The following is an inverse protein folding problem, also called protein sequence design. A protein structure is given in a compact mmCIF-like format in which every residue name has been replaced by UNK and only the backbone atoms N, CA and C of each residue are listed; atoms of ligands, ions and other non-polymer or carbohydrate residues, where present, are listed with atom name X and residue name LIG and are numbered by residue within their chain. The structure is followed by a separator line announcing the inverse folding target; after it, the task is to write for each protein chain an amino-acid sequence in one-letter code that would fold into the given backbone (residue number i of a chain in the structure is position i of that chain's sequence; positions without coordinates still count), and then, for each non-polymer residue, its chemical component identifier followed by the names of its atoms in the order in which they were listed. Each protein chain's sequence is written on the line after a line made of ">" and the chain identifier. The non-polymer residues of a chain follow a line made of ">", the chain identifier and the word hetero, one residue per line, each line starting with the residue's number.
data_IF_068471152344
#
_entry.id   IF_068471152344
#
_cell.length_a   1.000
_cell.length_b   1.000
_cell.length_c   1.000
_cell.angle_alpha   90.00
_cell.angle_beta   90.00
_cell.angle_gamma   90.00
#
_symmetry.space_group_name_H-M   'P 1'
#
loop_
_entity.id
_entity.type
_entity.pdbx_description
1 polymer ?
#
# COMPACT_ATOMS: atom_id res chain seq x y z
N UNK A 1 -7.35 3.92 21.02
CA UNK A 1 -6.56 2.04 20.81
C UNK A 1 -7.01 1.56 21.62
N UNK A 2 -8.41 1.04 20.84
CA UNK A 2 -9.60 0.14 21.71
C UNK A 2 -10.60 -0.09 21.59
N UNK A 3 -10.33 -0.78 20.15
CA UNK A 3 -11.22 -1.44 19.53
C UNK A 3 -10.33 -2.99 19.33
N UNK A 4 -11.56 -4.18 19.81
CA UNK A 4 -10.77 -5.53 19.60
C UNK A 4 -10.58 -6.21 18.30
N UNK A 5 -10.98 -4.99 17.08
CA UNK A 5 -10.60 -5.19 15.48
C UNK A 5 -9.70 -4.65 15.67
N UNK A 6 -8.51 -4.08 16.18
CA UNK A 6 -7.13 -3.61 16.12
C UNK A 6 -5.97 -4.86 16.60
N UNK A 7 -6.43 -5.95 17.26
CA UNK A 7 -6.25 -6.96 17.47
C UNK A 7 -6.24 -8.02 16.31
N UNK A 8 -6.97 -7.83 15.38
CA UNK A 8 -7.55 -8.78 14.55
C UNK A 8 -6.25 -9.30 13.34
N UNK A 9 -5.28 -8.32 13.09
CA UNK A 9 -4.39 -8.54 12.31
C UNK A 9 -3.46 -9.19 12.92
N UNK A 10 -3.15 -9.43 14.71
CA UNK A 10 -2.39 -10.06 14.98
C UNK A 10 -2.85 -11.65 15.18
N UNK A 11 -2.50 -12.45 13.82
CA UNK A 11 -2.66 -13.56 13.59
C UNK A 11 -1.65 -14.36 14.20
N UNK A 12 -0.33 -14.05 13.98
CA UNK A 12 1.12 -14.36 14.07
C UNK A 12 1.33 -14.55 15.60
N UNK A 13 0.33 -13.84 16.47
CA UNK A 13 0.36 -13.81 18.42
C UNK A 13 -0.56 -15.80 18.45
N UNK A 14 -1.20 -16.52 17.47
CA UNK A 14 -1.38 -17.36 17.88
C UNK A 14 -2.70 -17.91 18.75
N UNK A 15 -3.46 -16.70 18.92
CA UNK A 15 -4.99 -16.74 19.32
C UNK A 15 -5.93 -17.27 19.03
N UNK A 16 -5.61 -17.37 17.43
CA UNK A 16 -6.61 -18.47 16.92
C UNK A 16 -6.30 -19.22 15.44
N UNK A 17 -6.59 -20.14 15.00
CA UNK A 17 -6.40 -21.32 13.99
C UNK A 17 -6.92 -22.70 14.28
N UNK A 18 -6.68 -23.41 12.97
CA UNK A 18 -6.93 -24.59 13.12
C UNK A 18 -6.25 -25.75 14.05
N UNK A 19 -6.86 -26.49 14.98
CA UNK A 19 -6.31 -27.08 15.92
C UNK A 19 -6.37 -27.03 17.34
N UNK A 20 -6.32 -28.33 18.33
CA UNK A 20 -6.30 -28.13 19.65
C UNK A 20 -5.41 -27.51 19.75
N UNK A 21 -3.98 -26.88 19.00
CA UNK A 21 -2.78 -26.00 20.35
C UNK A 21 -3.88 -24.03 20.09
N UNK A 22 -5.09 -23.95 19.39
CA UNK A 22 -5.52 -22.47 19.42
C UNK A 22 -6.57 -22.59 20.31
N UNK A 23 -6.33 -21.25 21.10
CA UNK A 23 -7.51 -20.78 22.28
C UNK A 23 -8.70 -20.39 21.61
N UNK A 24 -8.59 -20.21 20.00
CA UNK A 24 -9.78 -19.59 19.25
C UNK A 24 -10.09 -20.33 18.05
N UNK A 25 -11.09 -21.24 17.43
CA UNK A 25 -11.12 -21.88 16.45
C UNK A 25 -11.07 -20.47 14.70
N UNK A 26 -11.28 -19.66 15.00
CA UNK A 26 -11.28 -18.64 14.32
C UNK A 26 -11.15 -17.51 14.83
N UNK A 27 -10.77 -16.65 13.71
CA UNK A 27 -10.94 -14.57 14.16
C UNK A 27 -11.90 -14.37 14.39
N UNK A 28 -13.34 -15.01 14.01
CA UNK A 28 -14.56 -14.11 14.16
C UNK A 28 -15.09 -14.67 15.62
N UNK A 29 -14.64 -16.08 15.91
CA UNK A 29 -14.95 -16.24 17.49
C UNK A 29 -14.22 -15.96 18.36
N UNK A 30 -12.78 -15.36 18.24
CA UNK A 30 -11.91 -14.27 19.08
C UNK A 30 -12.93 -13.04 19.12
N UNK A 31 -13.32 -12.00 18.02
CA UNK A 31 -13.41 -10.90 18.18
C UNK A 31 -15.17 -11.17 18.43
N UNK A 32 -16.00 -11.75 18.73
CA UNK A 32 -17.19 -11.58 19.16
C UNK A 32 -16.81 -12.31 21.06
N UNK A 33 -15.77 -13.30 21.43
CA UNK A 33 -15.52 -13.74 22.46
C UNK A 33 -15.18 -11.95 23.31
N UNK A 34 -14.35 -11.66 22.70
CA UNK A 34 -13.84 -10.29 22.83
C UNK A 34 -15.00 -9.22 23.26
N UNK A 35 -16.07 -8.97 22.35
CA UNK A 35 -16.61 -8.29 22.23
C UNK A 35 -17.78 -8.57 23.14
N UNK A 36 -17.82 -9.79 23.77
CA UNK A 36 -18.62 -10.44 24.40
C UNK A 36 -18.38 -9.84 26.03
N UNK A 37 -16.47 -10.19 26.01
CA UNK A 37 -16.00 -10.24 27.62
C UNK A 37 -15.55 -9.20 27.96
N UNK A 38 -15.88 -8.20 26.72
CA UNK A 38 -15.73 -6.82 27.16
C UNK A 38 -14.14 -6.39 27.45
N UNK A 39 -13.70 -5.06 28.67
CA UNK A 39 -12.14 -4.97 28.96
C UNK A 39 -11.98 -6.15 29.85
N UNK A 40 -12.56 -6.68 30.66
CA UNK A 40 -11.94 -7.44 31.67
C UNK A 40 -11.72 -8.77 30.98
N UNK A 41 -12.31 -9.22 29.45
CA UNK A 41 -11.49 -10.64 28.85
C UNK A 41 -10.52 -9.90 27.50
N UNK A 42 -9.99 -8.82 27.56
CA UNK A 42 -8.98 -7.93 27.04
C UNK A 42 -7.97 -8.43 27.65
N UNK A 43 -8.18 -8.09 28.78
CA UNK A 43 -6.99 -7.65 30.06
C UNK A 43 -6.60 -8.91 30.39
N UNK A 44 -7.37 -10.24 30.07
CA UNK A 44 -6.52 -11.90 30.67
C UNK A 44 -5.82 -11.61 29.08
N UNK A 45 -6.35 -11.88 28.15
CA UNK A 45 -5.66 -11.77 26.83
C UNK A 45 -4.49 -11.02 26.58
N UNK A 46 -4.60 -9.72 27.18
CA UNK A 46 -3.41 -9.00 27.11
C UNK A 46 -2.43 -9.66 28.51
N UNK A 47 -2.56 -9.87 29.37
CA UNK A 47 -1.54 -10.63 30.49
C UNK A 47 -0.89 -11.59 29.96
N UNK A 48 -1.96 -12.63 29.51
CA UNK A 48 -1.44 -13.61 28.98
C UNK A 48 -0.26 -13.93 27.86
N UNK A 49 -0.70 -13.18 27.00
CA UNK A 49 0.47 -12.49 25.52
C UNK A 49 1.48 -12.01 26.41
N UNK A 50 1.77 -10.58 27.21
CA UNK A 50 2.66 -10.56 27.90
C UNK A 50 3.06 -11.41 28.71
N UNK A 51 2.99 -12.40 29.30
CA UNK A 51 3.45 -13.66 30.19
C UNK A 51 4.30 -14.33 29.06
N UNK A 52 3.71 -14.98 27.65
CA UNK A 52 4.30 -15.12 26.47
C UNK A 52 5.22 -15.04 26.09
N UNK A 53 5.50 -13.43 26.28
CA UNK A 53 6.40 -12.98 25.67
C UNK A 53 5.98 -12.06 24.10
N UNK A 54 4.86 -12.44 23.92
CA UNK A 54 4.26 -11.93 22.57
C UNK A 54 3.78 -10.30 22.42
N UNK A 55 3.67 -9.98 23.35
CA UNK A 55 3.23 -8.50 23.97
C UNK A 55 4.16 -7.76 25.06
N UNK A 56 5.59 -7.48 24.47
CA UNK A 56 6.49 -7.23 25.51
C UNK A 56 7.00 -5.82 25.77
N UNK A 57 6.16 -4.97 24.68
CA UNK A 57 6.42 -3.14 25.23
C UNK A 57 4.81 -2.92 24.69
N UNK A 58 4.48 -1.61 25.51
CA UNK A 58 2.79 -0.84 24.77
C UNK A 58 3.26 0.35 24.15
N UNK A 59 4.80 0.62 24.25
CA UNK A 59 5.64 1.57 23.15
C UNK A 59 7.06 1.40 23.32
N UNK A 60 7.22 1.47 22.00
CA UNK A 60 9.00 1.63 21.58
C UNK A 60 9.59 2.66 22.16
N UNK A 61 10.22 2.63 23.43
CA UNK A 61 11.67 4.01 23.54
C UNK A 61 12.28 4.13 22.07
N UNK A 62 12.34 5.47 22.12
CA UNK A 62 13.23 6.03 21.35
C UNK A 62 14.62 5.89 21.65
N UNK A 63 15.28 5.65 22.89
CA UNK A 63 16.58 5.34 23.18
C UNK A 63 17.09 4.36 22.57
N UNK A 64 18.10 5.07 22.09
CA UNK A 64 19.17 4.23 20.98
C UNK A 64 18.49 4.02 19.74
N UNK A 65 17.83 5.15 19.37
CA UNK A 65 17.12 5.01 17.88
C UNK A 65 18.23 5.43 16.67
N UNK A 66 18.85 4.96 16.05
CA UNK A 66 19.21 5.57 15.02
C UNK A 66 18.85 5.83 13.70
N UNK A 67 18.68 6.67 12.91
CA UNK A 67 18.68 6.76 11.67
C UNK A 67 19.04 7.20 10.65
N UNK A 68 18.64 6.19 9.98
CA UNK A 68 19.81 6.01 8.37
C UNK A 68 19.06 6.22 7.25
N UNK A 69 19.63 6.85 5.99
CA UNK A 69 18.87 7.11 4.98
C UNK A 69 19.80 6.06 3.91
N UNK A 70 18.39 4.76 3.61
CA UNK A 70 19.31 4.03 2.78
C UNK A 70 18.80 4.27 1.37
N UNK A 71 20.21 5.15 0.92
CA UNK A 71 19.64 5.43 -0.73
C UNK A 71 20.24 4.36 -1.58
N UNK A 72 19.41 4.68 -3.12
CA UNK A 72 19.24 3.46 -3.81
C UNK A 72 19.79 4.16 -5.22
N UNK A 73 21.20 4.01 -5.20
CA UNK A 73 21.65 4.66 -7.01
C UNK A 73 20.95 3.75 -8.12
N UNK A 74 20.59 4.50 -8.70
CA UNK A 74 19.81 4.01 -10.30
C UNK A 74 21.16 3.54 -10.59
N UNK A 75 20.76 2.19 -11.66
CA UNK A 75 21.49 1.81 -12.70
C UNK A 75 21.47 2.54 -13.52
N UNK A 76 22.86 2.63 -14.85
CA UNK A 76 22.57 3.46 -15.95
C UNK A 76 21.17 3.04 -16.45
N UNK A 77 20.71 1.67 -16.73
CA UNK A 77 19.29 1.06 -17.23
C UNK A 77 18.39 1.19 -16.35
N UNK A 78 18.42 1.77 -15.35
CA UNK A 78 17.37 2.15 -14.20
C UNK A 78 16.96 4.06 -14.78
N UNK A 79 17.28 4.28 -15.14
CA UNK A 79 17.57 5.71 -15.79
C UNK A 79 17.25 5.70 -16.86
N UNK A 80 17.71 5.04 -17.87
CA UNK A 80 17.32 4.85 -19.30
C UNK A 80 15.63 4.87 -19.50
N UNK A 81 15.73 3.35 -18.29
CA UNK A 81 13.87 3.29 -18.12
C UNK A 81 13.43 4.78 -17.84
N UNK A 82 13.45 5.72 -16.57
CA UNK A 82 13.36 6.68 -15.59
C UNK A 82 13.32 7.68 -17.41
N UNK A 83 14.40 8.36 -17.41
CA UNK A 83 14.06 8.99 -18.98
C UNK A 83 13.42 8.52 -19.50
N UNK A 84 13.12 7.53 -20.08
CA UNK A 84 12.34 7.15 -21.35
C UNK A 84 10.86 7.68 -21.14
N UNK A 85 10.27 7.38 -19.66
CA UNK A 85 8.90 7.48 -19.08
C UNK A 85 8.71 9.33 -18.95
N UNK A 86 9.67 9.62 -18.34
CA UNK A 86 9.99 11.13 -18.06
C UNK A 86 9.63 11.85 -19.76
N UNK A 87 10.10 11.30 -20.37
CA UNK A 87 10.48 11.63 -22.28
C UNK A 87 8.66 11.47 -22.52
N UNK A 88 7.97 10.47 -22.63
CA UNK A 88 6.82 10.44 -22.80
C UNK A 88 5.71 11.18 -21.89
N UNK A 89 5.63 11.23 -20.56
CA UNK A 89 4.62 12.25 -19.35
C UNK A 89 5.01 13.23 -20.02
N UNK A 90 6.11 13.87 -20.32
CA UNK A 90 6.19 15.78 -21.35
C UNK A 90 5.90 15.58 -22.63
N UNK A 91 5.96 14.40 -23.16
CA UNK A 91 5.21 14.23 -24.18
C UNK A 91 3.40 15.06 -24.26
N UNK A 92 3.37 14.08 -23.40
CA UNK A 92 1.84 14.08 -23.25
C UNK A 92 1.51 15.27 -22.26
N UNK A 93 2.18 15.97 -21.62
CA UNK A 93 1.98 17.03 -21.13
C UNK A 93 1.48 18.17 -21.59
N UNK A 94 2.65 18.69 -23.00
CA UNK A 94 2.93 19.58 -24.24
C UNK A 94 1.56 19.20 -24.87
N UNK A 95 1.11 18.31 -25.38
CA UNK A 95 -0.35 18.11 -25.78
C UNK A 95 -1.47 17.93 -25.26
N UNK A 96 -1.15 18.34 -23.81
CA UNK A 96 -2.49 17.67 -22.97
C UNK A 96 -3.96 18.90 -23.29
N UNK A 97 -3.06 20.11 -23.31
CA UNK A 97 -4.05 21.45 -24.00
C UNK A 97 -5.05 21.16 -25.14
N UNK A 98 -4.33 20.28 -26.37
CA UNK A 98 -4.67 20.17 -27.70
C UNK A 98 -5.84 19.03 -27.47
N UNK A 99 -5.33 18.09 -26.33
CA UNK A 99 -6.25 17.03 -26.37
C UNK A 99 -7.05 17.44 -26.19
N UNK A 100 -7.40 18.53 -24.85
CA UNK A 100 -8.70 18.67 -23.73
C UNK A 100 -9.84 19.59 -24.26
N UNK A 101 -8.85 19.91 -25.28
CA UNK A 101 -9.85 20.80 -26.57
C UNK A 101 -10.41 19.91 -27.72
N UNK A 102 -9.86 19.10 -28.58
CA UNK A 102 -10.10 18.17 -29.27
C UNK A 102 -11.53 17.03 -28.48
N UNK A 103 -11.51 16.98 -27.17
CA UNK A 103 -12.33 15.93 -26.63
C UNK A 103 -13.53 17.18 -26.11
N UNK A 104 -13.49 18.21 -26.14
CA UNK A 104 -14.98 18.87 -25.90
C UNK A 104 -14.99 19.67 -24.58
N UNK A 105 -13.65 19.12 -24.17
CA UNK A 105 -13.57 19.54 -22.73
C UNK A 105 -13.37 21.09 -22.18
N UNK A 106 -12.83 21.78 -23.17
CA UNK A 106 -12.79 23.32 -23.61
C UNK A 106 -14.22 23.23 -24.87
N UNK A 107 -15.54 23.14 -24.59
CA UNK A 107 -16.06 23.90 -25.38
C UNK A 107 -16.15 25.54 -25.59
N UNK A 108 -15.97 25.60 -27.18
CA UNK A 108 -15.91 27.52 -27.16
C UNK A 108 -16.55 28.21 -27.08
N UNK A 109 -17.82 27.54 -26.51
CA UNK A 109 -18.97 28.80 -25.83
C UNK A 109 -18.87 29.19 -24.64
N UNK A 110 -17.61 28.92 -23.74
CA UNK A 110 -17.59 30.09 -22.76
C UNK A 110 -18.71 29.73 -21.61
N UNK A 111 -19.12 28.05 -21.22
CA UNK A 111 -19.62 27.97 -20.18
C UNK A 111 -19.19 27.69 -19.10
N UNK A 112 -19.80 28.15 -17.80
CA UNK A 112 -19.18 28.04 -16.53
C UNK A 112 -18.35 26.70 -15.88
N UNK A 113 -18.49 25.69 -16.56
CA UNK A 113 -18.41 24.33 -16.78
C UNK A 113 -16.65 23.77 -16.69
N UNK A 114 -16.72 24.57 -18.07
CA UNK A 114 -15.67 24.02 -18.44
C UNK A 114 -14.17 24.05 -18.11
N UNK A 115 -14.15 25.62 -17.46
CA UNK A 115 -13.08 25.69 -16.57
C UNK A 115 -12.77 24.34 -15.09
N UNK A 116 -13.56 23.94 -14.86
CA UNK A 116 -13.88 23.08 -13.76
C UNK A 116 -13.29 21.94 -13.72
N UNK A 117 -13.68 21.74 -14.91
CA UNK A 117 -13.54 20.12 -16.16
C UNK A 117 -11.79 19.84 -16.20
N UNK A 118 -11.52 21.06 -16.89
CA UNK A 118 -9.94 21.34 -17.35
C UNK A 118 -9.28 21.29 -15.96
N UNK A 119 -9.63 21.47 -14.98
CA UNK A 119 -8.74 21.52 -13.97
C UNK A 119 -8.88 20.67 -13.29
N UNK A 120 -9.97 19.32 -13.43
CA UNK A 120 -10.09 18.27 -12.73
C UNK A 120 -9.36 17.14 -13.60
N UNK A 121 -9.39 17.53 -15.28
CA UNK A 121 -8.32 16.90 -16.01
C UNK A 121 -7.18 16.64 -15.62
N UNK A 122 -6.42 18.27 -15.80
CA UNK A 122 -5.36 18.17 -14.96
C UNK A 122 -4.74 17.65 -13.78
N UNK A 123 -5.38 17.93 -13.20
CA UNK A 123 -5.16 17.27 -11.63
C UNK A 123 -5.27 15.71 -11.56
N UNK A 124 -6.27 15.14 -12.63
CA UNK A 124 -6.32 13.53 -12.44
C UNK A 124 -4.82 12.99 -13.28
N UNK A 125 -4.61 13.92 -14.36
CA UNK A 125 -2.77 13.83 -15.15
C UNK A 125 -1.99 13.79 -14.08
N UNK A 126 -1.93 14.95 -13.42
CA UNK A 126 -0.54 14.92 -12.38
C UNK A 126 -0.65 14.20 -11.56
N UNK A 127 -1.79 13.98 -11.07
CA UNK A 127 -2.04 12.52 -9.42
C UNK A 127 -1.59 11.60 -9.70
N UNK A 128 -1.64 11.00 -11.10
CA UNK A 128 -1.25 10.03 -12.18
C UNK A 128 0.04 9.63 -12.47
N UNK A 129 0.67 10.94 -12.83
CA UNK A 129 1.93 10.99 -13.17
C UNK A 129 2.93 10.64 -11.79
N UNK A 130 2.52 11.46 -10.51
CA UNK A 130 2.86 11.22 -9.85
C UNK A 130 3.05 9.77 -8.69
N UNK A 131 1.83 9.26 -9.38
CA UNK A 131 1.52 7.81 -8.13
C UNK A 131 2.55 6.79 -9.38
N UNK A 132 2.32 7.39 -10.36
CA UNK A 132 3.23 6.68 -12.06
C UNK A 132 5.04 6.36 -10.90
N UNK A 133 5.41 7.37 -11.32
CA UNK A 133 7.09 7.53 -10.57
C UNK A 133 7.23 6.97 -9.18
N UNK A 134 6.01 7.23 -8.18
CA UNK A 134 6.02 6.32 -7.18
C UNK A 134 6.40 5.02 -7.29
N UNK A 135 5.62 4.39 -8.25
CA UNK A 135 5.32 2.70 -8.25
C UNK A 135 6.52 2.56 -8.91
N UNK A 136 7.33 3.16 -10.20
CA UNK A 136 8.29 2.69 -10.80
C UNK A 136 9.68 2.67 -10.18
N UNK A 137 9.57 4.01 -9.31
CA UNK A 137 11.29 4.02 -8.11
C UNK A 137 11.11 3.38 -7.43
N UNK A 138 9.89 2.78 -6.28
CA UNK A 138 9.50 1.57 -5.73
C UNK A 138 9.91 0.17 -5.95
N UNK A 139 9.65 0.09 -7.08
CA UNK A 139 10.20 -1.23 -7.54
C UNK A 139 12.07 -1.34 -8.10
N UNK A 140 12.16 -0.27 -8.36
CA UNK A 140 13.69 0.19 -8.61
C UNK A 140 14.50 -0.21 -7.26
N UNK A 141 14.46 0.29 -6.21
CA UNK A 141 14.62 0.60 -4.75
C UNK A 141 14.60 -0.91 -4.38
N UNK A 142 13.58 -1.73 -4.63
CA UNK A 142 12.83 -3.19 -3.89
C UNK A 142 14.59 -3.65 -3.77
N UNK A 143 15.91 -3.97 -4.77
CA UNK A 143 16.92 -4.91 -4.49
C UNK A 143 17.86 -4.31 -3.12
N UNK A 144 17.79 -3.06 -3.12
CA UNK A 144 18.62 -2.52 -1.99
C UNK A 144 18.18 -2.84 -0.79
N UNK A 145 16.55 -2.52 -0.53
CA UNK A 145 15.59 -2.91 0.89
C UNK A 145 16.11 -4.74 1.35
N UNK A 146 15.93 -5.11 -0.01
CA UNK A 146 15.84 -6.86 0.38
C UNK A 146 17.70 -6.82 0.87
N UNK A 147 18.35 -6.44 0.08
CA UNK A 147 20.01 -6.57 0.81
C UNK A 147 20.19 -5.95 2.50
N UNK A 148 19.57 -5.02 2.17
CA UNK A 148 19.27 -4.71 3.58
C UNK A 148 18.69 -5.20 4.34
N UNK A 149 17.74 -5.71 4.26
CA UNK A 149 16.96 -6.71 5.29
C UNK A 149 17.55 -7.64 5.38
N UNK A 150 18.35 -8.70 4.89
CA UNK A 150 18.91 -10.14 4.50
C UNK A 150 20.32 -9.35 5.35
N UNK A 151 21.00 -8.43 5.29
CA UNK A 151 22.21 -8.24 5.95
C UNK A 151 21.62 -7.98 7.59
N UNK A 152 20.84 -7.19 8.13
CA UNK A 152 20.23 -7.23 9.36
C UNK A 152 19.73 -7.92 10.09
N UNK A 153 18.99 -9.29 9.39
CA UNK A 153 18.84 -10.69 9.38
C UNK A 153 20.07 -11.18 9.75
N UNK A 154 20.97 -11.33 9.10
CA UNK A 154 22.64 -11.78 8.96
C UNK A 154 23.08 -11.40 10.55
N UNK A 155 22.72 -10.18 11.30
CA UNK A 155 23.71 -9.67 12.23
C UNK A 155 22.42 -10.05 13.30
N UNK A 156 21.74 -10.77 12.77
CA UNK A 156 20.66 -11.32 14.31
C UNK A 156 19.83 -10.44 14.78
N UNK A 157 19.27 -9.47 14.16
CA UNK A 157 18.00 -7.92 13.72
C UNK A 157 16.92 -8.68 13.40
N UNK A 158 15.70 -8.00 14.16
CA UNK A 158 14.93 -8.43 13.47
C UNK A 158 14.45 -6.94 12.67
N UNK A 159 13.71 -6.97 11.32
CA UNK A 159 13.23 -5.79 10.35
C UNK A 159 11.59 -5.89 10.54
N UNK A 160 11.39 -4.64 11.19
CA UNK A 160 9.91 -4.08 10.99
C UNK A 160 9.73 -3.18 9.73
N UNK A 161 8.99 -3.42 8.44
CA UNK A 161 8.68 -2.60 7.59
C UNK A 161 7.73 -1.91 7.44
N UNK A 162 7.54 -0.63 7.40
CA UNK A 162 6.18 -0.19 7.41
C UNK A 162 6.23 0.19 5.63
N UNK A 163 5.51 -0.58 4.99
CA UNK A 163 4.73 0.16 3.82
C UNK A 163 3.70 1.35 3.70
N UNK A 164 3.81 2.29 3.49
CA UNK A 164 3.17 3.51 3.66
C UNK A 164 2.18 3.88 2.56
N UNK A 165 2.39 2.90 1.32
CA UNK A 165 1.10 2.53 0.59
C UNK A 165 0.88 1.07 -0.21
N UNK A 166 0.19 0.64 0.64
CA UNK A 166 -0.78 -0.76 0.78
C UNK A 166 -1.51 -1.00 -0.96
N UNK A 167 -1.60 -0.03 -1.71
CA UNK A 167 -2.57 0.15 -2.76
C UNK A 167 -3.69 -0.54 -2.74
N UNK A 168 -4.50 -1.07 -1.14
CA UNK A 168 -5.06 -2.18 -0.63
C UNK A 168 -6.29 -1.87 -1.48
N UNK A 169 -6.99 -1.38 -1.19
CA UNK A 169 -8.63 -0.66 -1.74
C UNK A 169 -8.22 -0.94 -3.71
N UNK A 170 -6.99 -0.80 -4.37
CA UNK A 170 -6.85 -1.01 -5.44
C UNK A 170 -6.87 -2.55 -5.92
N UNK A 171 -6.06 -3.10 -5.07
CA UNK A 171 -5.33 -4.63 -5.03
C UNK A 171 -6.90 -5.45 -5.02
N UNK A 172 -7.41 -4.95 -3.62
CA UNK A 172 -8.78 -6.09 -3.53
C UNK A 172 -9.86 -5.61 -4.15
N UNK A 173 -9.91 -4.45 -5.01
CA UNK A 173 -10.66 -4.33 -6.55
C UNK A 173 -10.66 -5.50 -7.05
N UNK A 174 -9.00 -5.18 -7.35
CA UNK A 174 -8.23 -6.46 -8.53
C UNK A 174 -8.73 -7.68 -7.84
N UNK A 175 -8.48 -8.05 -6.84
CA UNK A 175 -8.69 -9.45 -6.37
C UNK A 175 -10.21 -10.07 -6.59
N UNK A 176 -10.91 -8.86 -6.19
CA UNK A 176 -12.24 -9.33 -6.31
C UNK A 176 -13.14 -9.84 -7.72
N UNK A 177 -11.72 -9.30 -8.63
CA UNK A 177 -12.06 -9.21 -10.24
C UNK A 177 -11.31 -10.27 -10.98
N UNK A 178 -10.53 -11.11 -9.80
CA UNK A 178 -9.50 -12.43 -10.04
C UNK A 178 -10.44 -13.79 -10.22
N UNK A 179 -10.48 -14.61 -11.04
CA UNK A 179 -10.89 -15.90 -10.58
C UNK A 179 -10.02 -16.26 -9.63
N UNK A 180 -10.48 -17.26 -8.57
CA UNK A 180 -9.80 -18.41 -7.94
C UNK A 180 -8.32 -18.85 -8.33
N UNK A 181 -8.45 -19.35 -9.84
CA UNK A 181 -7.40 -19.82 -10.31
C UNK A 181 -6.05 -19.24 -11.08
N UNK A 182 -6.54 -17.66 -11.04
CA UNK A 182 -5.07 -17.09 -11.70
C UNK A 182 -4.58 -16.83 -10.42
N UNK A 183 -2.91 -16.62 -11.01
CA UNK A 183 -1.98 -16.53 -10.19
C UNK A 183 -1.65 -15.24 -9.50
N UNK A 184 -1.31 -15.14 -8.09
CA UNK A 184 -1.33 -13.44 -7.09
C UNK A 184 -0.69 -12.48 -7.80
N UNK A 185 0.08 -12.76 -9.15
CA UNK A 185 1.14 -11.87 -9.29
C UNK A 185 0.52 -11.39 -10.70
N UNK A 186 -0.69 -11.23 -11.07
CA UNK A 186 -1.29 -11.09 -12.12
C UNK A 186 -2.28 -9.92 -11.40
N UNK A 187 -2.45 -9.98 -10.24
CA UNK A 187 -2.71 -8.74 -9.21
C UNK A 187 -2.13 -7.90 -9.08
N UNK A 188 -0.99 -7.90 -9.33
CA UNK A 188 0.12 -6.48 -8.70
C UNK A 188 -0.32 -5.89 -9.73
N UNK A 189 -0.11 -4.68 -8.87
CA UNK A 189 -0.49 -2.76 -9.46
C UNK A 189 0.64 -3.07 -10.00
N UNK A 190 0.78 -2.66 -11.64
CA UNK A 190 2.41 -2.15 -12.04
C UNK A 190 2.21 -0.45 -12.32
N UNK A 191 3.12 -0.13 -12.88
CA UNK A 191 2.91 1.32 -12.97
C UNK A 191 2.32 1.43 -14.43
N UNK A 192 2.15 0.35 -15.32
CA UNK A 192 1.60 -0.12 -16.62
C UNK A 192 -0.23 0.51 -16.42
N UNK A 193 -0.68 0.20 -15.08
CA UNK A 193 -2.03 -0.02 -14.70
C UNK A 193 -2.57 1.25 -14.33
N UNK A 194 -1.34 2.59 -13.86
CA UNK A 194 -1.61 3.42 -13.51
C UNK A 194 -1.73 4.58 -14.87
N UNK A 195 -1.28 3.84 -16.18
CA UNK A 195 -1.39 4.60 -17.19
C UNK A 195 -2.70 4.15 -18.07
N UNK A 196 -3.30 2.92 -17.71
CA UNK A 196 -4.49 2.33 -18.78
C UNK A 196 -5.65 2.15 -18.22
N UNK A 197 -5.30 2.58 -16.40
CA UNK A 197 -6.68 2.42 -15.78
C UNK A 197 -6.87 4.43 -15.70
N UNK A 198 -7.61 4.82 -17.70
CA UNK A 198 -8.46 6.52 -17.24
C UNK A 198 -9.72 5.84 -16.69
N UNK A 199 -9.80 6.08 -16.01
CA UNK A 199 -11.01 6.22 -14.99
C UNK A 199 -11.58 4.56 -14.63
N UNK A 200 -12.46 4.42 -13.30
CA UNK A 200 -13.20 3.61 -13.03
C UNK A 200 -14.25 4.01 -13.41
N UNK A 201 -14.71 3.24 -13.95
CA UNK A 201 -16.53 3.16 -14.52
C UNK A 201 -17.07 3.32 -13.37
N UNK A 202 -17.70 4.46 -12.79
CA UNK A 202 -18.90 4.38 -12.24
C UNK A 202 -20.34 4.44 -12.78
N UNK A 203 -20.38 2.97 -12.54
CA UNK A 203 -22.01 2.68 -12.76
C UNK A 203 -22.26 1.84 -11.34
#
# INVERSE_FOLDING_TARGET
>A
ATSVHNLAYASRLGLWGQGPEYPFPSRESFVSAMEAGGVAAMEVVARDLKTLGFYTARALSFDGVKYDVLEHALTPAQTEIYDAYAGAFRTIHHNLEAALTATGVNDASGETNASAAKASAKSRFESTKQRFFNHLLMGMKAPSIVSAIQQDLSDGYACVIQVVSTGESLLKRRLEMMDPDDELVEGALTPRDYVLCGAPHKT
#
